data_IF_271349321944
#
_entry.id   IF_271349321944
#
_cell.length_a   1.000
_cell.length_b   1.000
_cell.length_c   1.000
_cell.angle_alpha   90.00
_cell.angle_beta   90.00
_cell.angle_gamma   90.00
#
_symmetry.space_group_name_H-M   'P 1'
#
loop_
_entity.id
_entity.type
_entity.pdbx_description
1 polymer ?
#
# COMPACT_ATOMS: atom_id res chain seq x y z
N UNK A 1 -3.08 30.18 6.49
CA UNK A 1 -4.19 29.25 6.25
C UNK A 1 -5.06 28.42 7.04
N UNK A 2 -5.99 28.63 6.80
CA UNK A 2 -7.07 27.92 8.31
C UNK A 2 -7.08 26.20 8.17
N UNK A 3 -6.03 25.76 9.28
CA UNK A 3 -6.35 23.88 8.78
C UNK A 3 -7.53 23.29 9.41
N UNK A 4 -8.30 23.94 8.90
CA UNK A 4 -9.66 23.29 9.02
C UNK A 4 -10.08 22.09 8.41
N UNK A 5 -11.31 21.27 9.13
CA UNK A 5 -11.40 19.67 9.08
C UNK A 5 -11.79 19.25 7.64
N UNK A 6 -12.97 20.39 7.39
CA UNK A 6 -13.60 20.59 6.09
C UNK A 6 -12.76 20.88 4.49
N UNK A 7 -11.86 21.52 4.51
CA UNK A 7 -10.65 21.95 3.08
C UNK A 7 -10.17 20.90 3.27
N UNK A 8 -9.69 19.63 4.57
CA UNK A 8 -9.07 18.80 4.33
C UNK A 8 -9.98 17.12 3.85
N UNK A 9 -11.23 17.19 4.19
CA UNK A 9 -11.95 16.49 3.76
C UNK A 9 -12.44 16.94 2.37
N UNK A 10 -12.82 18.12 1.39
CA UNK A 10 -12.74 18.29 -0.14
C UNK A 10 -11.43 18.24 -0.63
N UNK A 11 -10.24 17.95 -0.09
CA UNK A 11 -8.86 17.82 -0.78
C UNK A 11 -8.96 16.60 -0.62
N UNK A 12 -9.10 15.58 0.69
CA UNK A 12 -9.07 13.69 0.41
C UNK A 12 -10.15 13.40 -0.97
N UNK A 13 -11.19 14.36 -1.09
CA UNK A 13 -12.20 14.21 -1.74
C UNK A 13 -11.38 13.87 -3.44
N UNK A 14 -11.03 14.81 -3.63
CA UNK A 14 -10.06 15.22 -4.88
C UNK A 14 -9.23 14.16 -5.17
N UNK A 15 -8.60 13.22 -3.94
CA UNK A 15 -7.65 12.49 -4.37
C UNK A 15 -7.83 10.97 -4.55
N UNK A 16 -6.56 10.51 -5.42
CA UNK A 16 -7.18 8.98 -6.21
C UNK A 16 -7.31 7.83 -5.29
N UNK A 17 -7.16 7.70 -4.42
CA UNK A 17 -7.36 6.92 -2.92
C UNK A 17 -6.46 5.60 -3.20
N UNK A 18 -5.91 5.68 -3.37
CA UNK A 18 -4.51 4.41 -4.18
C UNK A 18 -4.18 3.83 -2.64
N UNK A 19 -3.81 5.04 -1.96
CA UNK A 19 -3.11 4.57 -0.47
C UNK A 19 -1.31 4.52 -1.21
N UNK A 20 -0.88 4.68 -1.76
CA UNK A 20 0.02 4.44 -2.42
C UNK A 20 1.42 4.78 -1.54
N UNK A 21 1.38 5.57 -0.53
CA UNK A 21 2.55 6.44 -0.02
C UNK A 21 3.48 7.52 -1.19
N UNK A 22 3.22 7.11 -2.71
CA UNK A 22 3.94 7.99 -2.82
C UNK A 22 4.51 9.41 -2.76
N UNK A 23 3.61 9.73 -2.33
CA UNK A 23 3.76 11.43 -1.79
C UNK A 23 4.74 11.87 -0.86
N UNK A 24 4.64 10.87 -0.12
CA UNK A 24 5.57 10.58 1.49
C UNK A 24 4.94 11.17 2.75
N UNK A 25 3.94 10.58 2.47
CA UNK A 25 2.31 10.38 3.19
C UNK A 25 1.45 8.86 3.46
N UNK A 26 1.74 8.81 4.79
CA UNK A 26 0.88 7.14 5.05
C UNK A 26 -0.91 7.32 4.48
N UNK A 27 -0.78 7.90 3.55
CA UNK A 27 -1.95 7.35 2.55
C UNK A 27 -2.50 8.71 2.31
N UNK A 28 -3.73 8.96 1.24
CA UNK A 28 -4.13 9.98 0.80
C UNK A 28 -5.22 10.82 1.89
N UNK A 29 -5.28 10.29 3.14
CA UNK A 29 -6.10 11.46 4.07
C UNK A 29 -4.63 12.64 4.67
N UNK A 30 -3.54 11.49 5.40
CA UNK A 30 -2.56 12.31 5.76
C UNK A 30 -1.77 13.89 5.14
N UNK A 31 -2.04 13.56 3.46
CA UNK A 31 -1.37 13.94 2.60
C UNK A 31 -2.25 15.23 2.03
N UNK A 32 -3.81 15.21 2.32
CA UNK A 32 -4.95 15.82 2.37
C UNK A 32 -4.39 17.16 3.31
N UNK A 33 -4.71 16.52 4.87
CA UNK A 33 -4.17 17.30 5.67
C UNK A 33 -3.21 18.29 5.65
N UNK A 34 -1.89 17.68 5.31
CA UNK A 34 -0.81 18.29 4.96
C UNK A 34 -0.83 19.72 3.81
N UNK A 35 -1.59 19.07 3.06
CA UNK A 35 -2.08 20.43 2.24
C UNK A 35 -2.90 21.43 2.32
N UNK A 36 -4.13 20.88 3.29
CA UNK A 36 -5.03 22.17 3.65
C UNK A 36 -4.25 22.86 4.61
N UNK A 37 -3.00 21.92 5.73
CA UNK A 37 -2.17 23.32 6.52
C UNK A 37 -1.23 24.03 6.19
N UNK A 38 -0.84 23.89 4.70
CA UNK A 38 -0.05 24.57 4.23
C UNK A 38 1.77 23.63 4.35
N UNK A 39 1.80 22.85 5.01
CA UNK A 39 2.54 21.78 5.11
C UNK A 39 3.37 20.77 3.86
N UNK A 40 2.71 20.62 2.98
CA UNK A 40 2.65 20.18 1.36
C UNK A 40 2.25 20.49 0.33
N UNK A 41 2.99 20.80 -1.08
CA UNK A 41 2.52 20.87 -2.05
C UNK A 41 1.43 20.22 -2.89
N UNK A 42 0.61 20.92 -3.49
CA UNK A 42 -0.38 20.41 -4.13
C UNK A 42 0.37 19.15 -5.65
N UNK A 43 1.35 19.09 -5.43
CA UNK A 43 1.90 18.62 -7.16
C UNK A 43 2.41 17.29 -6.74
N UNK A 44 2.39 16.43 -5.46
CA UNK A 44 3.07 15.29 -4.93
C UNK A 44 2.23 14.25 -4.52
N UNK A 45 1.20 13.95 -5.97
CA UNK A 45 0.97 12.84 -6.20
C UNK A 45 0.91 12.17 -7.33
N UNK A 46 1.38 11.29 -7.78
CA UNK A 46 1.73 10.94 -9.07
C UNK A 46 0.27 10.03 -9.57
N UNK A 47 -0.32 9.33 -8.87
CA UNK A 47 -1.72 8.56 -9.58
C UNK A 47 -2.52 9.46 -9.82
N UNK A 48 -3.16 10.55 -9.02
CA UNK A 48 -3.46 12.30 -9.60
C UNK A 48 -3.50 12.70 -10.65
N UNK A 49 -2.07 12.64 -10.93
CA UNK A 49 -1.29 13.32 -11.92
C UNK A 49 -1.80 14.61 -12.26
N UNK A 50 -2.10 15.48 -13.41
CA UNK A 50 -2.55 16.10 -13.92
C UNK A 50 -3.93 17.06 -13.51
N UNK A 51 -4.89 16.05 -13.67
CA UNK A 51 -6.53 16.03 -13.48
C UNK A 51 -6.53 16.31 -12.34
N UNK A 52 -5.67 15.48 -11.15
CA UNK A 52 -5.62 15.74 -9.51
C UNK A 52 -5.53 16.85 -8.94
N UNK A 53 -3.95 17.65 -9.39
CA UNK A 53 -3.04 18.52 -9.11
C UNK A 53 -3.96 20.25 -9.88
N UNK A 54 -4.49 19.87 -10.70
CA UNK A 54 -5.80 21.07 -11.51
C UNK A 54 -6.65 21.13 -10.95
N UNK A 55 -7.23 20.41 -9.81
CA UNK A 55 -8.35 19.81 -9.13
C UNK A 55 -8.32 20.79 -7.86
N UNK A 56 -7.07 20.29 -6.94
CA UNK A 56 -6.90 20.78 -6.30
C UNK A 56 -6.36 22.56 -5.90
N UNK A 57 -5.85 22.66 -7.20
CA UNK A 57 -5.25 24.03 -7.48
C UNK A 57 -6.57 25.15 -7.69
N UNK A 58 -7.69 24.60 -8.49
CA UNK A 58 -9.03 25.34 -8.14
C UNK A 58 -9.35 25.24 -6.82
N UNK A 59 -9.77 24.08 -6.39
CA UNK A 59 -10.48 24.02 -5.01
C UNK A 59 -9.64 25.11 -3.97
N UNK A 60 -8.25 25.03 -3.89
CA UNK A 60 -7.45 25.98 -3.19
C UNK A 60 -6.80 27.21 -3.88
N UNK A 61 -7.64 27.71 -4.70
CA UNK A 61 -7.06 29.05 -5.40
C UNK A 61 -6.17 29.50 -5.19
N UNK A 62 -5.14 28.31 -6.13
CA UNK A 62 -3.44 27.93 -6.08
C UNK A 62 -3.25 28.27 -7.23
N UNK A 63 -2.19 28.95 -8.47
CA UNK A 63 -1.34 28.32 -9.52
C UNK A 63 -1.05 26.92 -9.18
N UNK A 64 -0.78 26.14 -10.17
CA UNK A 64 -0.53 24.38 -10.22
C UNK A 64 1.17 24.44 -10.78
N UNK A 65 1.60 23.95 -9.94
CA UNK A 65 2.97 24.05 -10.17
C UNK A 65 3.05 22.95 -10.84
N UNK A 66 4.10 22.46 -11.30
CA UNK A 66 4.44 20.92 -12.35
C UNK A 66 4.50 20.23 -11.46
N UNK A 67 4.20 18.86 -11.81
CA UNK A 67 4.21 17.62 -11.52
C UNK A 67 5.67 17.19 -10.48
N UNK A 68 5.80 16.74 -9.03
CA UNK A 68 6.66 16.68 -8.67
C UNK A 68 7.34 15.28 -8.88
N UNK A 69 7.65 15.50 -10.37
CA UNK A 69 8.58 13.87 -10.86
C UNK A 69 9.26 13.10 -9.72
N UNK A 70 10.01 13.87 -8.87
CA UNK A 70 10.38 12.69 -7.71
C UNK A 70 10.04 11.97 -6.92
N UNK A 71 8.69 11.92 -6.81
CA UNK A 71 7.92 10.99 -6.55
C UNK A 71 7.23 10.08 -7.39
N UNK A 72 7.42 9.62 -8.59
CA UNK A 72 7.33 9.26 -9.45
C UNK A 72 6.64 9.94 -11.17
N UNK A 73 5.90 9.21 -12.03
CA UNK A 73 5.06 9.45 -12.98
C UNK A 73 3.79 9.12 -13.12
N UNK A 74 3.11 9.97 -13.17
CA UNK A 74 1.48 9.33 -13.41
C UNK A 74 1.47 8.47 -14.61
N UNK A 75 0.67 7.38 -14.71
CA UNK A 75 0.46 6.51 -15.97
C UNK A 75 -1.02 5.31 -15.83
N UNK A 76 -1.13 4.23 -16.64
CA UNK A 76 -1.90 3.68 -16.56
C UNK A 76 -2.40 2.56 -15.54
N UNK A 77 -3.57 2.44 -14.89
CA UNK A 77 -4.06 1.75 -13.69
C UNK A 77 -3.21 0.14 -14.04
N UNK A 78 -2.61 -0.20 -13.10
CA UNK A 78 -1.77 -1.65 -12.83
C UNK A 78 -2.36 -2.32 -11.77
N UNK A 79 -2.76 -3.45 -11.74
CA UNK A 79 -3.07 -3.94 -10.71
C UNK A 79 -1.63 -5.55 -10.35
N UNK A 80 -2.15 -5.51 -9.26
CA UNK A 80 -0.84 -7.10 -8.81
C UNK A 80 -1.87 -8.05 -9.32
N UNK A 81 -0.78 -9.40 -9.91
CA UNK A 81 -0.99 -10.60 -10.38
C UNK A 81 0.09 -11.36 -9.05
N UNK A 82 -0.20 -12.15 -8.23
CA UNK A 82 0.54 -13.25 -7.59
C UNK A 82 0.87 -14.52 -8.29
N UNK A 83 2.37 -14.78 -8.60
CA UNK A 83 2.40 -16.42 -9.38
C UNK A 83 2.04 -17.45 -7.87
N UNK A 84 0.89 -17.86 -8.09
CA UNK A 84 0.19 -18.54 -7.17
C UNK A 84 1.36 -20.03 -6.97
N UNK A 85 1.96 -20.54 -7.92
CA UNK A 85 3.22 -21.67 -8.05
C UNK A 85 4.47 -20.94 -6.98
N UNK A 86 4.88 -19.64 -7.13
CA UNK A 86 5.81 -19.55 -6.29
C UNK A 86 5.85 -18.71 -4.69
N UNK A 87 3.83 -18.86 -4.75
CA UNK A 87 3.71 -18.63 -3.47
C UNK A 87 3.84 -18.86 -1.97
N UNK A 88 4.67 -18.56 -0.93
CA UNK A 88 5.12 -19.65 0.17
C UNK A 88 3.82 -19.44 0.89
N UNK A 89 2.56 -18.55 0.87
CA UNK A 89 1.43 -18.43 1.91
C UNK A 89 1.96 -17.84 3.12
N UNK A 90 2.81 -16.58 3.04
CA UNK A 90 3.63 -15.88 4.13
C UNK A 90 2.82 -14.76 4.72
N UNK A 91 2.08 -14.46 4.02
CA UNK A 91 0.11 -13.29 4.18
C UNK A 91 0.78 -11.97 4.41
N UNK A 92 2.53 -11.94 4.01
CA UNK A 92 3.12 -10.54 4.37
C UNK A 92 2.50 -9.28 3.57
N UNK A 93 1.87 -9.76 1.94
CA UNK A 93 1.63 -8.98 0.90
C UNK A 93 -0.14 -8.39 1.58
N UNK A 94 -0.73 -9.74 1.67
CA UNK A 94 -1.97 -9.61 2.83
C UNK A 94 -1.94 -7.96 3.95
N UNK A 95 -0.93 -8.24 4.55
CA UNK A 95 -0.63 -7.15 5.27
C UNK A 95 -0.14 -6.17 5.20
N UNK A 96 0.61 -5.77 3.93
CA UNK A 96 0.49 -4.45 3.30
C UNK A 96 -0.44 -4.26 2.50
N UNK A 97 -1.28 -4.84 2.10
CA UNK A 97 -2.29 -4.50 1.27
C UNK A 97 -3.33 -2.90 1.94
N UNK A 98 -3.02 -1.92 1.75
CA UNK A 98 -4.24 -1.05 2.19
C UNK A 98 -5.83 -1.23 1.96
N UNK A 99 -6.20 -1.77 1.11
CA UNK A 99 -7.27 -2.03 0.68
C UNK A 99 -7.83 -3.27 0.61
N UNK A 100 -7.33 -4.27 1.46
CA UNK A 100 -7.73 -5.63 1.18
C UNK A 100 -8.58 -6.31 -0.12
N UNK A 101 -7.30 -5.52 -0.85
CA UNK A 101 -7.64 -6.57 -1.96
C UNK A 101 -7.23 -8.16 -2.37
N UNK A 102 -6.31 -8.61 -1.54
CA UNK A 102 -5.57 -9.68 -1.62
C UNK A 102 -6.18 -10.58 -0.25
N UNK A 103 -6.48 -11.92 -0.96
CA UNK A 103 -7.16 -12.20 -0.07
C UNK A 103 -6.22 -13.79 0.49
N UNK A 104 -6.29 -14.60 0.76
CA UNK A 104 -5.80 -15.95 1.29
C UNK A 104 -5.41 -16.23 2.89
N UNK A 105 -4.74 -17.37 2.81
CA UNK A 105 -4.45 -17.47 4.45
C UNK A 105 -3.06 -18.16 4.64
N UNK A 106 -2.71 -17.48 5.47
CA UNK A 106 -0.89 -18.89 6.58
C UNK A 106 -0.95 -20.03 5.96
N UNK A 107 0.06 -20.19 5.09
CA UNK A 107 0.48 -21.49 4.50
C UNK A 107 -0.54 -22.17 3.34
N UNK A 108 -1.34 -21.07 2.79
CA UNK A 108 -2.07 -21.69 1.40
C UNK A 108 -1.78 -20.06 0.30
N UNK A 109 -1.96 -20.72 -0.76
CA UNK A 109 -1.61 -19.13 -1.98
C UNK A 109 -2.59 -18.30 -2.10
N UNK A 110 -2.12 -17.06 -2.09
CA UNK A 110 -2.67 -16.02 -1.94
C UNK A 110 -3.17 -15.68 -3.53
N UNK A 111 -4.29 -14.99 -3.20
CA UNK A 111 -5.09 -14.12 -4.91
C UNK A 111 -5.44 -12.87 -4.87
N UNK A 112 -5.12 -11.68 -6.16
CA UNK A 112 -5.43 -10.77 -5.97
C UNK A 112 -6.88 -10.37 -6.41
N UNK A 113 -7.77 -9.88 -5.45
CA UNK A 113 -9.25 -9.32 -6.42
C UNK A 113 -8.87 -7.84 -7.54
N UNK A 114 -8.59 -8.27 -8.22
CA UNK A 114 -8.32 -7.30 -9.51
C UNK A 114 -9.08 -6.19 -9.48
N UNK A 115 -10.80 -6.06 -9.45
CA UNK A 115 -11.65 -5.19 -9.35
C UNK A 115 -11.32 -4.09 -7.91
N UNK A 116 -10.18 -4.57 -6.83
CA UNK A 116 -10.77 -3.69 -5.49
C UNK A 116 -8.77 -3.31 -5.69
N UNK A 117 -7.86 -3.39 -6.37
CA UNK A 117 -6.61 -3.57 -6.74
C UNK A 117 -6.33 -2.19 -7.01
N UNK A 118 -5.90 -1.36 -5.52
CA UNK A 118 -5.41 -0.05 -6.46
C UNK A 118 -4.17 0.77 -7.11
N UNK A 119 -3.57 -0.27 -7.42
CA UNK A 119 -2.49 -0.18 -8.20
C UNK A 119 -1.15 0.40 -6.95
N UNK A 120 -1.45 0.57 -5.57
CA UNK A 120 -0.43 0.99 -4.91
C UNK A 120 1.21 0.43 -4.90
N UNK A 121 1.10 -1.01 -5.50
CA UNK A 121 2.31 -1.03 -5.29
C UNK A 121 3.25 -1.55 -4.21
N UNK A 122 2.89 -1.61 -2.85
CA UNK A 122 3.21 -1.70 -1.35
C UNK A 122 2.72 -3.52 -1.24
N UNK A 123 2.44 -4.36 -1.77
CA UNK A 123 2.61 -5.52 -1.85
C UNK A 123 3.56 -6.41 -2.58
N UNK A 124 4.69 -5.35 -3.28
CA UNK A 124 5.72 -5.90 -3.96
C UNK A 124 7.04 -5.90 -3.37
N UNK A 125 7.41 -4.92 -2.56
CA UNK A 125 8.29 -4.76 -1.20
C UNK A 125 8.72 -6.14 -0.43
N UNK A 126 6.99 -6.18 0.32
CA UNK A 126 6.15 -7.21 1.01
C UNK A 126 6.38 -8.74 0.39
N UNK A 127 6.85 -9.12 -0.58
CA UNK A 127 6.90 -10.32 -1.29
C UNK A 127 8.21 -10.80 -0.71
N UNK A 128 8.70 -12.03 -0.05
CA UNK A 128 10.06 -12.10 0.43
C UNK A 128 10.21 -13.19 -0.58
N UNK A 129 9.87 -13.88 -1.90
CA UNK A 129 10.42 -14.54 -3.02
C UNK A 129 9.64 -14.11 -4.45
N UNK A 130 9.26 -12.61 -4.13
CA UNK A 130 9.13 -12.03 -5.56
C UNK A 130 7.84 -12.68 -6.72
N UNK A 131 7.00 -13.19 -5.64
CA UNK A 131 6.23 -13.61 -7.07
C UNK A 131 4.79 -12.91 -6.79
N UNK A 132 5.38 -11.60 -7.11
CA UNK A 132 3.81 -10.51 -7.39
C UNK A 132 4.27 -9.42 -8.13
N UNK A 133 3.73 -9.24 -9.73
CA UNK A 133 4.23 -8.68 -11.09
C UNK A 133 3.11 -7.73 -10.92
N UNK A 134 3.19 -6.04 -11.42
CA UNK A 134 2.39 -5.21 -12.04
C UNK A 134 1.63 -5.99 -13.09
N UNK A 135 0.49 -5.89 -13.41
CA UNK A 135 0.37 -6.35 -14.71
C UNK A 135 -0.90 -4.86 -15.19
N UNK A 136 -0.84 -4.50 -16.61
CA UNK A 136 -2.81 -3.79 -16.74
C UNK A 136 -3.47 -4.41 -16.70
N UNK A 137 -4.79 -3.64 -15.87
CA UNK A 137 -5.89 -3.78 -15.80
C UNK A 137 -6.48 -3.87 -16.85
N UNK A 138 -6.20 -3.30 -18.11
CA UNK A 138 -7.46 -2.90 -19.09
C UNK A 138 -8.03 -2.40 -18.92
N UNK A 139 -8.13 -1.35 -17.90
CA UNK A 139 -9.47 -0.37 -17.41
C UNK A 139 -8.77 0.57 -16.75
N UNK A 140 -9.77 1.88 -17.18
CA UNK A 140 -9.12 3.19 -16.17
C UNK A 140 -9.80 3.11 -14.61
N UNK A 141 -9.22 4.04 -13.70
CA UNK A 141 -9.81 4.26 -12.38
C UNK A 141 -10.61 4.99 -12.60
N UNK A 142 -11.70 5.04 -11.40
CA UNK A 142 -12.86 5.92 -11.75
C UNK A 142 -12.68 6.56 -10.61
N UNK A 143 -13.90 7.70 -10.51
CA UNK A 143 -14.03 7.99 -8.60
C UNK A 143 -14.67 7.11 -7.99
N UNK A 144 -15.82 6.43 -8.99
CA UNK A 144 -16.36 5.23 -7.77
C UNK A 144 -15.40 3.89 -7.06
N UNK A 145 -13.96 4.10 -8.00
CA UNK A 145 -13.28 3.07 -7.61
C UNK A 145 -12.63 3.79 -6.29
N UNK A 146 -11.99 5.13 -6.48
CA UNK A 146 -11.52 5.65 -5.32
C UNK A 146 -12.27 6.27 -4.25
N UNK A 147 -13.57 6.26 -4.34
CA UNK A 147 -14.58 6.13 -2.96
C UNK A 147 -14.85 4.59 -2.48
N UNK A 148 -14.77 2.88 -3.27
CA UNK A 148 -14.80 2.30 -2.64
C UNK A 148 -13.09 2.04 -1.98
N UNK A 149 -12.17 2.58 -2.94
CA UNK A 149 -11.00 1.85 -1.82
C UNK A 149 -10.33 3.19 -0.53
N UNK A 150 -11.15 3.59 -0.53
CA UNK A 150 -11.20 5.22 0.34
C UNK A 150 -12.23 3.92 2.06
N UNK A 151 -13.38 3.61 1.31
CA UNK A 151 -14.18 3.13 2.61
C UNK A 151 -13.80 1.63 2.71
N UNK A 152 -12.61 1.19 2.05
CA UNK A 152 -11.91 -0.41 2.32
C UNK A 152 -10.87 -0.04 3.25
N UNK A 153 -10.29 1.61 2.89
CA UNK A 153 -8.91 1.57 3.89
C UNK A 153 -9.76 1.81 5.20
N UNK A 154 -10.27 3.05 5.35
CA UNK A 154 -11.12 3.33 6.57
C UNK A 154 -11.73 2.40 7.35
N UNK A 155 -12.37 1.32 6.92
CA UNK A 155 -12.65 0.04 7.13
C UNK A 155 -11.53 -0.90 7.99
N UNK A 156 -10.48 -1.14 6.65
CA UNK A 156 -8.88 -1.75 7.63
C UNK A 156 -8.56 -1.03 8.64
N UNK A 157 -8.32 0.44 8.56
CA UNK A 157 -8.14 1.00 9.95
C UNK A 157 -8.53 0.93 11.37
N UNK A 158 -10.37 1.12 11.29
CA UNK A 158 -11.04 0.61 12.08
C UNK A 158 -11.12 -0.87 12.69
N UNK A 159 -10.63 -1.69 11.65
CA UNK A 159 -10.02 -3.27 12.32
C UNK A 159 -8.94 -3.29 13.17
N UNK A 160 -7.93 -2.52 12.12
CA UNK A 160 -6.91 -2.80 13.28
C UNK A 160 -6.34 -2.06 14.02
N UNK A 161 -7.01 -1.40 14.35
CA UNK A 161 -6.96 -0.30 15.45
C UNK A 161 -8.03 -1.28 16.62
N UNK A 162 -9.26 -1.87 16.46
CA UNK A 162 -9.69 -3.13 17.25
C UNK A 162 -8.94 -4.01 17.50
N UNK A 163 -7.96 -4.84 17.10
CA UNK A 163 -7.29 -5.94 16.85
C UNK A 163 -6.48 -5.18 18.41
N UNK A 164 -5.14 -4.20 17.80
CA UNK A 164 -4.87 -3.91 18.87
C UNK A 164 -5.19 -3.33 20.44
N UNK A 165 -6.41 -2.62 20.09
CA UNK A 165 -7.20 -2.25 21.22
C UNK A 165 -7.79 -3.36 22.46
N UNK A 166 -8.01 -4.50 21.82
CA UNK A 166 -8.09 -5.86 22.50
C UNK A 166 -7.15 -6.68 23.26
N UNK A 167 -7.06 -6.36 24.86
CA UNK A 167 -5.72 -6.74 25.21
C UNK A 167 -6.24 -8.74 25.24
N UNK A 168 -4.94 -8.94 24.17
CA UNK A 168 -4.82 -10.69 24.68
C UNK A 168 -4.83 -10.81 26.16
N UNK A 169 -5.86 -11.42 26.94
CA UNK A 169 -5.86 -11.53 28.50
C UNK A 169 -4.20 -12.59 27.98
N UNK A 170 -3.66 -12.50 28.94
CA UNK A 170 -2.22 -13.08 29.13
C UNK A 170 -2.54 -14.47 29.77
N UNK A 171 -2.58 -15.81 28.63
CA UNK A 171 -2.54 -16.96 28.81
C UNK A 171 -1.29 -17.46 29.86
N UNK A 172 -2.08 -17.99 30.59
CA UNK A 172 -0.76 -18.09 31.83
C UNK A 172 0.91 -18.46 31.45
N UNK A 173 1.76 -17.85 31.54
CA UNK A 173 2.91 -17.80 31.09
C UNK A 173 3.83 -18.93 30.61
N UNK A 174 3.21 -19.95 30.07
CA UNK A 174 4.53 -20.73 30.12
C UNK A 174 3.89 -21.10 28.47
N UNK A 175 2.32 -20.55 28.10
CA UNK A 175 2.32 -20.50 26.34
C UNK A 175 3.01 -19.11 25.63
N UNK A 176 3.02 -18.91 26.38
CA UNK A 176 3.67 -17.19 25.99
C UNK A 176 5.02 -17.59 25.76
N UNK A 177 5.58 -17.80 26.36
CA UNK A 177 7.15 -18.06 26.01
C UNK A 177 7.55 -19.46 24.68
N UNK A 178 6.37 -19.93 24.62
CA UNK A 178 6.68 -21.10 23.50
C UNK A 178 6.27 -20.44 22.17
N UNK A 179 5.41 -19.77 22.23
CA UNK A 179 4.88 -18.95 21.14
C UNK A 179 5.83 -17.71 20.85
N UNK A 180 6.14 -17.11 21.63
CA UNK A 180 7.55 -15.85 22.01
C UNK A 180 8.93 -16.73 21.20
N UNK A 181 9.34 -18.35 21.58
CA UNK A 181 10.69 -19.03 21.09
C UNK A 181 9.72 -19.32 19.33
N UNK A 182 8.55 -19.85 18.87
CA UNK A 182 8.52 -20.00 18.11
C UNK A 182 8.31 -19.30 17.11
N UNK A 183 8.05 -18.06 17.14
CA UNK A 183 8.03 -16.61 16.59
C UNK A 183 9.57 -16.56 16.45
N UNK A 184 10.63 -16.20 17.49
CA UNK A 184 12.28 -15.77 17.09
C UNK A 184 12.60 -17.13 15.76
N UNK A 185 12.35 -18.50 16.26
CA UNK A 185 12.81 -19.28 14.90
C UNK A 185 12.39 -19.09 13.75
N UNK A 186 11.13 -19.17 13.74
CA UNK A 186 10.55 -18.60 12.53
C UNK A 186 11.19 -17.43 11.67
N UNK A 187 11.05 -16.30 12.46
CA UNK A 187 12.00 -14.99 11.68
C UNK A 187 13.26 -15.53 11.90
N UNK A 188 14.50 -16.24 12.46
CA UNK A 188 15.60 -16.54 12.17
C UNK A 188 15.42 -17.48 10.73
N UNK A 189 14.87 -18.29 10.34
CA UNK A 189 14.40 -19.36 9.08
C UNK A 189 14.14 -17.87 8.10
N UNK A 190 13.25 -17.30 8.44
CA UNK A 190 13.08 -16.74 7.15
C UNK A 190 14.17 -15.55 6.87
N UNK A 191 14.63 -15.08 7.82
CA UNK A 191 16.15 -13.99 7.75
C UNK A 191 17.03 -14.88 7.03
N UNK A 192 17.52 -16.21 7.10
CA UNK A 192 18.21 -16.75 6.54
C UNK A 192 17.93 -17.39 4.97
N UNK A 193 16.45 -17.46 5.19
CA UNK A 193 16.06 -17.60 3.70
C UNK A 193 16.42 -16.23 2.72
N UNK A 194 16.21 -15.64 3.08
CA UNK A 194 16.60 -14.05 2.12
C UNK A 194 17.72 -13.77 2.12
N UNK A 195 18.97 -14.48 2.91
CA UNK A 195 19.88 -14.20 2.90
C UNK A 195 20.27 -14.92 1.63
N UNK A 196 19.93 -16.01 1.92
CA UNK A 196 20.68 -17.65 0.81
C UNK A 196 19.94 -17.03 -0.63
N UNK A 197 18.63 -16.73 -0.56
CA UNK A 197 17.65 -15.90 -1.81
C UNK A 197 18.86 -14.76 -2.69
N UNK A 198 19.14 -13.79 -1.68
CA UNK A 198 20.19 -12.63 -2.17
C UNK A 198 21.76 -13.37 -2.63
N UNK A 199 21.76 -14.29 -1.90
CA UNK A 199 23.22 -15.05 -2.67
C UNK A 199 22.74 -15.46 -3.99
N UNK A 200 22.13 -15.90 -4.21
CA UNK A 200 21.90 -16.74 -5.33
C UNK A 200 21.61 -16.06 -6.65
N UNK A 201 20.92 -14.70 -6.54
CA UNK A 201 20.63 -13.63 -7.51
C UNK A 201 22.19 -12.70 -7.73
N UNK A 202 23.06 -12.93 -6.59
CA UNK A 202 24.43 -12.38 -7.06
C UNK A 202 24.92 -13.21 -7.53
N UNK A 203 25.27 -14.45 -7.38
CA UNK A 203 25.79 -15.92 -8.06
C UNK A 203 24.90 -15.85 -9.90
N UNK A 204 24.11 -15.82 -10.41
CA UNK A 204 23.76 -16.02 -11.06
C UNK A 204 24.37 -15.02 -12.56
N UNK A 205 24.87 -15.26 -13.12
CA UNK A 205 25.33 -14.40 -14.36
C UNK A 205 23.98 -13.45 -15.02
N UNK A 206 24.34 -12.44 -15.22
CA UNK A 206 23.42 -11.90 -16.29
C UNK A 206 23.83 -12.08 -17.70
N UNK A 207 22.76 -13.13 -18.26
CA UNK A 207 22.95 -13.54 -19.50
C UNK A 207 22.72 -12.62 -20.13
N UNK A 208 23.39 -11.30 -20.81
CA UNK A 208 23.34 -10.37 -21.80
C UNK A 208 23.36 -11.16 -22.90
N UNK A 209 22.69 -11.27 -23.54
CA UNK A 209 22.92 -11.96 -25.35
C UNK A 209 21.69 -11.34 -26.02
#
# INVERSE_FOLDING_TARGET
MDCTPDIADRIDALLPQTQCRRCGYDGCRPYAEAVACGAADINRCPPGGETTLAALARLLAREAPPLDTSRGLPGPLRVARIDEAACIGCTLCIAACPVDAIVGAQKRMHGVLAALCSGCELCLPACPVDCIDMVPAGREWRASDAAGARARHEKRRKRLARGRASPVAPTDGVEANAHAAKSRERNAAITAALVRARARRRASPSNAG
#
